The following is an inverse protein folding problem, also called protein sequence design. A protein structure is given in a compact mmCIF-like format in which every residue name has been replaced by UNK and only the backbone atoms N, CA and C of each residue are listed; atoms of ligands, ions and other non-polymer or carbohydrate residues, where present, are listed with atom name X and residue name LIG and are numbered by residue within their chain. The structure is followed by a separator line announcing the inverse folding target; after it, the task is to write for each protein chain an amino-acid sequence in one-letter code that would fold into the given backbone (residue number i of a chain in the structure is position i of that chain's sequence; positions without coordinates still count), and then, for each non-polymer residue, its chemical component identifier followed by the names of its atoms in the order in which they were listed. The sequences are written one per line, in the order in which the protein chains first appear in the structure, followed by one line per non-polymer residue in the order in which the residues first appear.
data_IF_020254370399
#
_entry.id   IF_020254370399
#
_cell.length_a   1.000
_cell.length_b   1.000
_cell.length_c   1.000
_cell.angle_alpha   90.00
_cell.angle_beta   90.00
_cell.angle_gamma   90.00
#
_symmetry.space_group_name_H-M   'P 1'
#
loop_
_entity.id
_entity.type
_entity.pdbx_description
1 polymer ?
#
# COMPACT_ATOMS: atom_id res chain seq x y z
N UNK A 1 -42.88 12.94 6.23
CA UNK A 1 -42.61 12.03 7.22
C UNK A 1 -41.20 11.88 8.00
N UNK A 2 -41.11 12.23 9.08
CA UNK A 2 -40.31 11.68 10.31
C UNK A 2 -39.41 10.54 10.99
N UNK A 3 -39.97 9.63 9.75
CA UNK A 3 -39.53 7.96 10.37
C UNK A 3 -38.57 7.87 11.10
N UNK A 4 -38.31 7.36 11.79
CA UNK A 4 -36.44 7.34 12.88
C UNK A 4 -36.20 5.84 12.50
N UNK A 5 -35.22 5.54 11.50
CA UNK A 5 -34.50 4.71 10.77
C UNK A 5 -34.30 3.53 12.15
N UNK A 6 -34.22 2.24 11.71
CA UNK A 6 -33.93 1.39 12.85
C UNK A 6 -32.50 1.34 12.24
N UNK A 7 -32.24 0.48 13.97
CA UNK A 7 -30.72 -0.12 13.53
C UNK A 7 -30.26 -0.95 12.99
N UNK A 8 -30.80 -2.10 12.46
CA UNK A 8 -30.63 -2.97 11.16
C UNK A 8 -30.57 -2.72 10.05
N UNK A 9 -31.33 -1.16 9.87
CA UNK A 9 -31.65 -0.03 8.64
C UNK A 9 -30.27 0.57 8.45
N UNK A 10 -29.38 1.17 9.39
CA UNK A 10 -28.51 1.80 9.29
C UNK A 10 -27.10 0.54 9.34
N UNK A 11 -27.61 -0.34 9.99
CA UNK A 11 -26.25 -1.46 10.05
C UNK A 11 -26.06 -1.77 8.47
N UNK A 12 -27.30 -2.16 7.72
CA UNK A 12 -27.28 -2.56 6.32
C UNK A 12 -26.64 -1.47 5.39
N UNK A 13 -27.37 -0.23 5.38
CA UNK A 13 -26.93 0.69 4.64
C UNK A 13 -25.82 1.59 4.65
N UNK A 14 -25.41 1.39 5.95
CA UNK A 14 -23.75 2.53 6.36
C UNK A 14 -22.77 1.37 6.64
N UNK A 15 -22.74 0.48 7.16
CA UNK A 15 -22.02 -0.44 6.91
C UNK A 15 -21.65 -1.96 5.71
N UNK A 16 -22.62 -2.31 5.60
CA UNK A 16 -22.82 -3.57 4.67
C UNK A 16 -22.84 -2.87 3.14
N UNK A 17 -23.75 -1.84 2.97
CA UNK A 17 -23.36 -1.72 1.73
C UNK A 17 -22.85 0.10 1.67
N UNK A 18 -22.02 0.63 2.86
CA UNK A 18 -20.75 1.05 2.44
C UNK A 18 -21.65 2.83 2.05
N UNK A 19 -22.82 3.07 1.89
CA UNK A 19 -23.28 4.08 1.87
C UNK A 19 -22.85 5.50 3.01
N UNK A 20 -22.85 6.77 2.21
CA UNK A 20 -22.25 7.57 2.58
C UNK A 20 -23.24 8.19 4.01
N UNK A 21 -23.43 8.93 4.63
CA UNK A 21 -24.40 9.62 5.62
C UNK A 21 -25.56 10.71 4.94
N UNK A 22 -24.51 10.81 3.95
CA UNK A 22 -25.10 11.75 2.67
C UNK A 22 -26.26 10.88 1.43
N UNK A 23 -25.86 10.19 1.27
CA UNK A 23 -26.64 9.24 0.57
C UNK A 23 -27.90 8.14 1.57
N UNK A 24 -27.40 8.24 2.25
CA UNK A 24 -28.66 7.64 3.25
C UNK A 24 -29.80 8.52 3.67
N UNK A 25 -30.04 9.57 3.54
CA UNK A 25 -29.93 10.85 3.94
C UNK A 25 -31.03 11.62 2.73
N UNK A 26 -30.59 10.97 2.19
CA UNK A 26 -31.52 11.16 0.41
C UNK A 26 -32.07 9.89 0.16
N UNK A 27 -31.87 8.69 0.80
CA UNK A 27 -32.95 7.87 0.31
C UNK A 27 -33.63 7.63 1.42
N UNK A 28 -33.41 7.87 2.83
CA UNK A 28 -34.47 8.08 3.61
C UNK A 28 -35.32 9.88 3.83
N UNK A 29 -35.04 10.34 3.19
CA UNK A 29 -35.06 12.37 3.05
C UNK A 29 -35.12 12.60 4.27
N UNK A 30 -34.00 12.57 4.57
CA UNK A 30 -33.57 13.43 6.00
C UNK A 30 -32.75 14.54 6.23
N UNK A 31 -32.22 14.56 7.22
CA UNK A 31 -30.90 15.56 7.22
C UNK A 31 -29.42 14.42 7.66
N UNK A 32 -28.55 14.80 6.84
CA UNK A 32 -27.31 13.68 7.22
C UNK A 32 -26.82 14.36 8.86
N UNK A 33 -27.42 15.07 9.70
CA UNK A 33 -27.41 15.04 11.20
C UNK A 33 -28.29 14.30 11.65
N UNK A 34 -29.44 14.20 10.88
CA UNK A 34 -30.01 12.62 11.73
C UNK A 34 -29.61 11.55 11.62
N UNK A 35 -29.00 11.10 10.49
CA UNK A 35 -28.22 10.04 9.98
C UNK A 35 -27.36 9.88 11.29
N UNK A 36 -26.45 11.28 10.98
CA UNK A 36 -24.84 11.05 12.11
C UNK A 36 -25.32 10.64 14.00
N UNK A 37 -26.26 11.05 14.10
CA UNK A 37 -27.52 11.12 15.86
C UNK A 37 -27.77 9.61 15.83
N UNK A 38 -28.41 8.80 14.74
CA UNK A 38 -29.07 7.85 15.21
C UNK A 38 -27.91 6.95 14.88
N UNK A 39 -26.68 7.10 14.41
CA UNK A 39 -25.58 6.05 14.06
C UNK A 39 -24.53 5.99 15.58
N UNK A 40 -24.54 7.41 16.38
CA UNK A 40 -24.42 7.60 17.46
C UNK A 40 -24.88 6.83 18.44
N UNK A 41 -26.21 7.26 18.29
CA UNK A 41 -27.43 6.50 19.30
C UNK A 41 -27.65 5.15 19.12
N UNK A 42 -27.23 4.37 18.23
CA UNK A 42 -26.99 2.60 18.11
C UNK A 42 -25.75 2.44 18.44
N UNK A 43 -24.88 2.89 18.44
CA UNK A 43 -23.42 2.33 18.89
C UNK A 43 -22.62 2.31 17.46
N UNK A 44 -23.24 2.40 15.94
CA UNK A 44 -22.47 2.47 14.96
C UNK A 44 -21.98 3.04 14.81
N UNK A 45 -20.08 2.52 14.99
CA UNK A 45 -18.99 2.86 14.64
C UNK A 45 -19.11 3.67 13.31
N UNK A 46 -18.90 5.10 13.09
CA UNK A 46 -18.27 6.05 12.38
C UNK A 46 -16.92 5.98 11.35
N UNK A 47 -17.32 5.97 10.23
CA UNK A 47 -15.86 5.55 9.66
C UNK A 47 -15.34 6.78 9.89
N UNK A 48 -14.01 7.21 9.79
CA UNK A 48 -13.20 8.22 9.73
C UNK A 48 -13.01 8.96 8.49
N UNK A 49 -12.58 10.18 8.23
CA UNK A 49 -13.15 11.13 6.88
C UNK A 49 -11.89 9.98 5.85
N UNK A 50 -11.07 9.39 6.26
CA UNK A 50 -10.01 8.64 5.56
C UNK A 50 -10.72 7.50 5.09
N UNK A 51 -11.53 6.80 5.78
CA UNK A 51 -12.22 5.78 5.37
C UNK A 51 -13.18 5.94 4.44
N UNK A 52 -14.06 7.16 4.35
CA UNK A 52 -14.92 7.31 3.49
C UNK A 52 -14.21 7.75 2.08
N UNK A 53 -13.29 8.62 2.09
CA UNK A 53 -12.36 8.71 0.91
C UNK A 53 -12.13 7.72 0.46
N UNK A 54 -11.23 6.41 1.07
CA UNK A 54 -10.89 5.25 0.80
C UNK A 54 -12.22 4.35 -0.15
N UNK A 55 -13.34 4.23 0.58
CA UNK A 55 -14.47 3.86 -0.10
C UNK A 55 -15.01 4.28 -1.53
N UNK A 56 -14.94 5.58 -1.51
CA UNK A 56 -15.24 6.64 -2.86
C UNK A 56 -14.43 6.24 -3.58
N UNK A 57 -13.10 6.18 -3.67
CA UNK A 57 -11.78 6.18 -4.58
C UNK A 57 -12.13 4.26 -4.85
N UNK A 58 -12.22 3.59 -4.31
CA UNK A 58 -12.52 2.14 -4.14
C UNK A 58 -13.58 1.41 -4.29
N UNK A 59 -14.40 2.02 -5.25
CA UNK A 59 -16.14 1.66 -5.20
C UNK A 59 -16.49 -0.03 -5.45
N UNK A 60 -15.21 -0.61 -5.89
CA UNK A 60 -15.49 -1.79 -6.09
C UNK A 60 -14.55 -2.79 -4.47
N UNK A 61 -14.49 -1.84 -3.88
CA UNK A 61 -13.78 -2.67 -2.91
C UNK A 61 -11.84 -2.62 -2.94
N UNK A 62 -11.13 -3.69 -2.09
CA UNK A 62 -9.66 -2.88 -1.78
C UNK A 62 -9.00 -3.50 -3.74
N UNK A 63 -7.82 -2.74 -3.88
CA UNK A 63 -7.72 -2.72 -5.33
C UNK A 63 -6.43 -4.23 -5.26
N UNK A 64 -6.20 -4.55 -4.24
CA UNK A 64 -5.50 -5.95 -3.38
C UNK A 64 -6.43 -6.60 -2.94
N UNK A 65 -6.09 -8.18 -3.28
CA UNK A 65 -6.46 -9.13 -2.37
C UNK A 65 -5.33 -9.52 -1.01
N UNK A 66 -6.03 -10.76 -0.48
CA UNK A 66 -5.38 -11.76 0.97
C UNK A 66 -5.50 -12.70 0.47
N UNK A 67 -4.17 -13.29 -0.18
CA UNK A 67 -3.74 -14.51 -0.57
C UNK A 67 -3.18 -15.31 1.36
N UNK A 68 -3.66 -16.35 1.14
CA UNK A 68 -3.22 -17.15 2.00
C UNK A 68 -2.13 -17.97 1.50
N UNK A 69 -1.00 -18.57 1.76
CA UNK A 69 -0.63 -19.68 1.04
C UNK A 69 -1.10 -20.49 0.88
N UNK A 70 -1.10 -21.63 -0.32
CA UNK A 70 -1.85 -23.03 -0.01
C UNK A 70 -0.71 -24.17 -0.27
N UNK A 71 0.30 -23.24 -1.31
CA UNK A 71 1.23 -24.52 -1.20
C UNK A 71 2.61 -24.01 -0.86
N UNK A 72 3.88 -25.13 -0.23
CA UNK A 72 4.86 -24.89 -0.16
C UNK A 72 6.04 -23.89 -0.90
N UNK A 73 5.26 -23.43 -2.28
CA UNK A 73 6.54 -22.32 -3.06
C UNK A 73 5.39 -21.01 -2.40
N UNK A 74 4.01 -20.74 -2.47
CA UNK A 74 3.44 -19.79 -1.70
C UNK A 74 4.24 -19.69 -0.70
N UNK A 75 4.15 -20.28 0.29
CA UNK A 75 4.70 -20.24 1.76
C UNK A 75 6.27 -20.26 2.05
N UNK A 76 6.69 -20.23 0.71
CA UNK A 76 8.06 -19.84 0.97
C UNK A 76 8.29 -18.18 0.72
N UNK A 77 7.67 -17.97 -0.62
CA UNK A 77 7.29 -16.49 -0.76
C UNK A 77 6.80 -15.89 -0.46
N UNK A 78 5.42 -16.28 0.72
CA UNK A 78 5.03 -15.24 1.73
C UNK A 78 5.98 -15.06 2.99
N UNK A 79 6.41 -16.00 3.44
CA UNK A 79 7.79 -15.93 4.49
C UNK A 79 8.62 -15.18 3.99
N UNK A 80 9.34 -15.34 3.01
CA UNK A 80 10.20 -14.52 2.50
C UNK A 80 9.77 -12.86 2.14
N UNK A 81 8.79 -12.93 1.43
CA UNK A 81 8.20 -11.71 1.72
C UNK A 81 8.17 -11.03 2.85
N UNK A 82 7.59 -11.60 3.69
CA UNK A 82 7.42 -10.87 5.22
C UNK A 82 8.74 -10.35 6.10
N UNK A 83 9.04 -11.56 6.14
CA UNK A 83 10.85 -11.11 6.24
C UNK A 83 11.53 -10.11 5.42
N UNK A 84 11.82 -9.84 4.05
CA UNK A 84 12.13 -8.83 3.76
C UNK A 84 11.35 -7.48 4.37
N UNK A 85 10.29 -7.69 4.06
CA UNK A 85 9.39 -5.85 4.92
C UNK A 85 10.29 -5.82 6.53
N UNK A 86 10.14 -6.84 7.00
CA UNK A 86 10.64 -7.01 8.44
C UNK A 86 11.53 -6.97 8.37
N UNK A 87 12.68 -6.89 7.72
CA UNK A 87 14.50 -6.34 7.70
C UNK A 87 14.70 -5.17 6.95
N UNK A 88 14.22 -5.27 5.80
CA UNK A 88 14.47 -3.72 4.78
C UNK A 88 13.45 -2.66 4.60
N UNK A 89 12.02 -3.27 5.32
CA UNK A 89 10.84 -2.21 4.69
C UNK A 89 11.29 -1.00 6.04
N UNK A 90 11.06 0.14 5.07
CA UNK A 90 10.48 1.20 6.24
C UNK A 90 9.10 1.04 6.89
N UNK A 91 9.45 1.12 7.81
CA UNK A 91 8.15 1.12 8.75
C UNK A 91 7.80 2.37 9.72
N UNK A 92 8.85 3.11 9.53
CA UNK A 92 8.16 4.54 10.17
C UNK A 92 7.29 5.00 8.72
N UNK A 93 6.71 5.16 7.80
CA UNK A 93 6.06 5.46 7.07
C UNK A 93 4.68 4.98 7.18
N UNK A 94 3.67 5.79 7.88
CA UNK A 94 2.21 5.08 7.87
C UNK A 94 1.46 4.80 6.87
N UNK A 95 2.19 5.35 5.38
CA UNK A 95 0.89 5.32 4.52
C UNK A 95 1.11 4.47 3.16
N UNK A 96 2.81 3.83 3.68
CA UNK A 96 2.75 3.39 2.24
C UNK A 96 3.93 2.11 2.79
N UNK A 97 4.12 1.17 1.74
CA UNK A 97 5.07 -0.10 1.65
C UNK A 97 6.14 0.39 1.21
N UNK A 98 7.25 0.17 1.22
CA UNK A 98 8.42 1.01 1.09
C UNK A 98 9.48 -0.32 1.47
N UNK A 99 10.09 -0.84 0.43
CA UNK A 99 11.67 -1.35 0.84
C UNK A 99 12.64 -1.05 -0.32
N UNK A 100 13.41 -0.75 0.25
CA UNK A 100 15.15 -0.08 -0.75
C UNK A 100 16.09 -1.13 -0.27
N UNK A 101 16.63 -0.92 -1.33
CA UNK A 101 17.96 -2.40 -1.51
C UNK A 101 18.48 -1.59 -2.80
N UNK A 102 19.56 -2.21 -3.20
CA UNK A 102 21.00 -2.88 -4.02
C UNK A 102 20.55 -3.69 -5.03
N UNK A 103 20.42 -4.63 -4.27
CA UNK A 103 20.25 -6.22 -5.08
C UNK A 103 18.99 -6.15 -5.85
N UNK A 104 19.52 -6.56 -7.48
CA UNK A 104 17.89 -6.37 -8.49
C UNK A 104 17.12 -7.77 -8.05
N UNK A 105 17.78 -8.88 -7.92
CA UNK A 105 16.68 -10.28 -7.24
C UNK A 105 16.24 -10.13 -5.98
N UNK A 106 16.19 -9.38 -5.08
CA UNK A 106 15.68 -9.18 -3.81
C UNK A 106 14.81 -8.44 -4.44
N UNK A 107 14.93 -7.48 -5.02
CA UNK A 107 13.62 -6.34 -5.53
C UNK A 107 12.79 -6.78 -6.50
N UNK A 108 13.08 -7.98 -7.15
CA UNK A 108 11.88 -8.47 -7.68
C UNK A 108 11.35 -9.55 -7.09
N UNK A 109 11.88 -10.53 -6.11
CA UNK A 109 10.90 -11.30 -4.99
C UNK A 109 10.44 -10.42 -4.14
N UNK A 110 10.50 -9.33 -3.79
CA UNK A 110 10.09 -8.40 -2.94
C UNK A 110 8.16 -7.82 -3.59
N UNK A 111 8.53 -7.32 -5.38
CA UNK A 111 7.67 -7.31 -6.31
C UNK A 111 6.76 -8.60 -6.19
N UNK A 112 7.58 -9.43 -6.67
CA UNK A 112 6.41 -10.72 -6.58
C UNK A 112 5.87 -11.37 -5.28
N UNK A 113 6.17 -10.97 -4.35
CA UNK A 113 5.44 -11.32 -2.98
C UNK A 113 4.44 -9.98 -2.89
N UNK A 114 4.43 -9.04 -3.20
CA UNK A 114 3.78 -8.02 -3.55
C UNK A 114 2.15 -8.46 -4.31
N UNK A 115 3.21 -8.92 -5.66
CA UNK A 115 1.67 -9.24 -6.58
C UNK A 115 1.13 -10.36 -6.46
N UNK A 116 1.68 -11.50 -6.28
CA UNK A 116 0.98 -12.76 -6.21
C UNK A 116 0.48 -13.33 -4.53
N UNK A 117 1.34 -12.50 -3.69
CA UNK A 117 0.11 -13.12 -2.28
C UNK A 117 -0.73 -11.55 -2.06
N UNK A 118 -0.60 -10.82 -2.77
CA UNK A 118 -1.82 -9.69 -2.62
C UNK A 118 -2.18 -8.95 -3.66
N UNK A 119 -2.03 -9.53 -4.69
CA UNK A 119 -2.84 -9.16 -6.41
C UNK A 119 -2.58 -7.49 -6.43
N UNK A 120 -1.12 -7.08 -6.34
CA UNK A 120 -0.68 -5.33 -6.26
C UNK A 120 -0.73 -5.45 -7.80
N UNK A 121 -0.86 -4.75 -8.55
CA UNK A 121 -0.49 -4.60 -10.07
C UNK A 121 0.78 -3.83 -10.18
N UNK A 122 1.54 -4.34 -11.09
CA UNK A 122 2.81 -3.45 -11.34
C UNK A 122 2.68 -2.07 -11.73
N UNK A 123 1.02 -1.34 -12.34
CA UNK A 123 1.14 -0.20 -12.52
C UNK A 123 0.61 0.88 -11.53
N UNK A 124 0.46 0.04 -10.22
CA UNK A 124 0.39 1.08 -8.66
C UNK A 124 1.82 0.47 -8.15
N UNK A 125 2.81 -0.17 -8.52
CA UNK A 125 4.08 0.31 -8.18
C UNK A 125 4.95 1.71 -8.67
N UNK A 126 5.15 2.33 -7.69
CA UNK A 126 6.39 3.41 -7.96
C UNK A 126 7.89 3.35 -7.60
N UNK A 127 8.89 4.19 -7.99
CA UNK A 127 10.20 3.59 -7.77
C UNK A 127 10.94 5.02 -7.50
N UNK A 128 11.87 4.82 -6.55
CA UNK A 128 12.42 6.05 -5.83
C UNK A 128 13.94 5.19 -6.51
N UNK A 129 14.78 5.99 -7.12
CA UNK A 129 16.44 5.86 -7.24
C UNK A 129 17.07 6.79 -6.64
N UNK A 130 17.93 6.24 -5.52
CA UNK A 130 18.51 7.62 -4.84
C UNK A 130 20.25 6.73 -5.28
N UNK A 131 21.38 7.81 -5.65
CA UNK A 131 22.39 7.34 -6.39
C UNK A 131 23.72 8.12 -5.80
N UNK A 132 24.53 8.39 -5.73
CA UNK A 132 25.58 8.72 -5.19
C UNK A 132 26.27 9.75 -6.56
N UNK A 133 26.79 11.27 -6.04
CA UNK A 133 27.25 12.06 -7.06
C UNK A 133 28.51 11.29 -8.07
N UNK A 134 29.16 10.58 -7.53
CA UNK A 134 30.15 9.94 -8.74
C UNK A 134 29.60 8.91 -9.70
N UNK A 135 28.41 8.50 -10.07
CA UNK A 135 27.67 7.55 -10.22
C UNK A 135 26.82 8.44 -11.69
N UNK A 136 26.84 7.87 -12.95
CA UNK A 136 25.90 8.12 -13.85
C UNK A 136 24.70 8.10 -13.48
N UNK A 137 23.75 8.93 -13.30
CA UNK A 137 22.48 8.75 -13.59
C UNK A 137 21.51 8.35 -14.49
N UNK A 138 21.76 8.57 -15.56
CA UNK A 138 21.25 8.00 -16.41
C UNK A 138 21.52 6.19 -16.47
N UNK A 139 22.64 5.56 -16.15
CA UNK A 139 22.73 4.73 -16.32
C UNK A 139 22.26 3.27 -15.71
N UNK A 140 21.83 4.01 -14.73
CA UNK A 140 21.74 3.80 -13.25
C UNK A 140 19.75 3.54 -13.27
N UNK A 141 19.22 4.71 -13.91
CA UNK A 141 18.04 4.50 -14.34
C UNK A 141 17.76 3.29 -15.69
N UNK A 142 18.67 3.58 -16.69
CA UNK A 142 17.97 2.80 -17.74
C UNK A 142 18.58 1.09 -17.16
N UNK A 143 19.60 0.59 -16.51
CA UNK A 143 19.51 -0.62 -15.79
C UNK A 143 18.40 -0.78 -14.83
N UNK A 144 17.58 -0.03 -14.53
CA UNK A 144 16.04 -0.30 -13.86
C UNK A 144 15.08 -0.43 -14.45
N UNK A 145 15.35 0.50 -15.41
CA UNK A 145 14.01 0.68 -16.36
C UNK A 145 13.63 -1.37 -17.19
N UNK A 146 15.29 -1.64 -17.38
CA UNK A 146 15.33 -2.58 -18.41
C UNK A 146 15.00 -3.67 -17.31
N UNK A 147 15.65 -3.71 -15.73
CA UNK A 147 15.61 -5.22 -15.52
C UNK A 147 14.53 -5.19 -14.39
N UNK A 148 12.99 -4.47 -14.32
CA UNK A 148 12.13 -4.21 -13.96
C UNK A 148 11.06 -4.09 -15.21
N UNK A 149 11.06 -4.03 -16.24
CA UNK A 149 10.30 -4.16 -17.50
C UNK A 149 9.08 -2.98 -17.18
N UNK A 150 9.41 -1.65 -16.95
CA UNK A 150 8.41 -0.65 -16.73
C UNK A 150 8.70 0.67 -16.97
N UNK A 151 8.14 1.53 -17.25
CA UNK A 151 7.84 2.75 -17.79
C UNK A 151 8.63 4.10 -17.23
N UNK A 152 9.19 4.96 -17.47
CA UNK A 152 10.08 5.82 -16.98
C UNK A 152 8.99 6.66 -16.03
N UNK A 153 8.05 6.59 -16.23
CA UNK A 153 6.63 7.81 -15.63
C UNK A 153 6.40 7.20 -14.28
N UNK A 154 6.58 5.58 -14.02
CA UNK A 154 6.61 4.77 -12.35
C UNK A 154 7.99 5.28 -11.38
N UNK A 155 8.81 6.31 -12.05
CA UNK A 155 9.93 6.51 -11.31
C UNK A 155 9.93 7.81 -11.01
N UNK A 156 9.89 7.75 -9.74
CA UNK A 156 10.12 9.09 -8.84
C UNK A 156 11.36 10.02 -9.83
N UNK A 157 11.60 11.39 -9.35
CA UNK A 157 12.61 12.06 -9.53
C UNK A 157 14.05 11.60 -8.51
N UNK A 158 14.97 10.86 -9.36
CA UNK A 158 16.64 10.53 -9.12
C UNK A 158 16.88 11.43 -7.83
N UNK A 159 17.20 10.65 -6.88
CA UNK A 159 17.67 11.53 -6.10
C UNK A 159 19.55 11.27 -6.50
N UNK A 160 20.24 12.59 -6.07
CA UNK A 160 21.78 12.40 -6.07
C UNK A 160 22.01 12.93 -4.64
N UNK A 161 23.02 11.66 -3.89
CA UNK A 161 23.33 12.00 -2.36
C UNK A 161 25.33 12.59 -3.15
N UNK A 162 25.68 12.73 -2.05
CA UNK A 162 26.93 13.47 -2.13
C UNK A 162 27.87 11.83 -1.92
N UNK A 163 28.88 11.63 -2.64
CA UNK A 163 29.96 10.37 -2.08
C UNK A 163 30.83 10.80 -1.03
N UNK A 164 30.49 10.06 0.32
CA UNK A 164 31.15 10.18 1.66
C UNK A 164 33.04 10.17 1.55
N UNK A 165 33.19 9.00 1.00
CA UNK A 165 34.34 8.12 0.69
C UNK A 165 34.46 7.16 -0.67
N UNK A 166 35.77 6.76 -0.61
CA UNK A 166 35.81 6.11 -2.24
C UNK A 166 35.87 4.48 -1.29
N UNK A 167 34.68 3.97 -0.78
CA UNK A 167 34.46 2.74 -0.61
C UNK A 167 34.67 1.57 -1.27
N UNK A 168 34.76 0.52 -0.88
CA UNK A 168 34.71 -0.77 -1.59
C UNK A 168 33.66 -1.40 -2.07
N UNK A 169 32.31 -0.27 -0.93
CA UNK A 169 31.00 -0.18 -1.61
C UNK A 169 30.86 -0.05 -3.15
N UNK A 170 31.63 0.57 -3.92
CA UNK A 170 31.05 0.69 -5.27
C UNK A 170 30.60 -0.40 -5.70
N UNK A 171 30.28 -1.54 -6.08
CA UNK A 171 30.47 -2.99 -6.88
C UNK A 171 29.52 -3.16 -6.49
N UNK A 172 28.99 -2.91 -5.27
CA UNK A 172 27.18 -3.58 -4.24
C UNK A 172 26.29 -2.34 -4.77
N UNK A 173 27.00 -1.33 -5.13
CA UNK A 173 25.68 0.12 -5.21
C UNK A 173 25.86 0.65 -6.63
N UNK A 174 26.38 -0.05 -7.95
CA UNK A 174 26.49 0.26 -9.08
C UNK A 174 25.24 0.85 -9.73
N UNK A 175 24.29 0.52 -9.50
CA UNK A 175 22.83 1.11 -9.68
C UNK A 175 22.21 1.80 -9.03
N UNK A 176 22.29 2.58 -7.80
CA UNK A 176 22.06 2.80 -6.59
C UNK A 176 21.21 2.28 -5.88
N UNK A 177 20.26 2.48 -4.84
CA UNK A 177 19.05 2.12 -3.94
C UNK A 177 18.08 2.23 -4.24
N UNK A 178 17.45 1.20 -4.79
CA UNK A 178 16.29 1.62 -5.48
C UNK A 178 14.94 1.51 -4.56
N UNK A 179 13.93 2.10 -4.42
CA UNK A 179 12.97 1.65 -3.46
C UNK A 179 11.91 1.30 -4.21
N UNK A 180 10.76 0.40 -4.09
CA UNK A 180 9.99 -0.17 -4.32
C UNK A 180 9.30 0.51 -3.65
N UNK A 181 7.74 1.58 -3.92
CA UNK A 181 6.56 2.05 -3.14
C UNK A 181 5.63 1.14 -4.07
N UNK A 182 4.41 1.12 -2.68
CA UNK A 182 3.19 0.59 -3.33
C UNK A 182 2.45 1.45 -1.84
N UNK A 183 1.44 2.62 -2.59
CA UNK A 183 0.99 3.42 -1.62
C UNK A 183 -0.54 3.35 -1.85
N UNK A 184 -0.57 2.14 -0.60
CA UNK A 184 -1.51 1.64 0.10
C UNK A 184 -1.51 1.11 1.72
N UNK A 185 -1.37 2.60 2.30
CA UNK A 185 -1.94 2.35 3.65
C UNK A 185 -2.68 1.21 4.29
N UNK A 186 -3.75 1.12 3.91
CA UNK A 186 -4.23 -0.49 4.33
C UNK A 186 -3.66 -1.73 4.06
N UNK A 187 -3.12 -1.93 2.96
CA UNK A 187 -2.23 -3.04 2.89
C UNK A 187 -0.67 -2.69 3.65
N UNK A 188 -0.47 -1.89 3.48
CA UNK A 188 0.54 -1.62 4.69
C UNK A 188 0.57 -2.61 6.42
N UNK A 189 -0.61 -1.95 7.06
CA UNK A 189 -1.48 -1.77 7.74
C UNK A 189 -1.15 -3.40 8.26
N UNK A 190 -2.02 -4.30 7.17
CA UNK A 190 -2.30 -5.66 7.05
C UNK A 190 -1.22 -6.60 6.78
N UNK A 191 0.00 -5.89 6.51
CA UNK A 191 1.38 -6.75 6.15
C UNK A 191 2.36 -6.37 7.78
N UNK A 192 2.17 -5.22 8.50
CA UNK A 192 2.74 -4.67 9.43
C UNK A 192 2.09 -5.77 10.87
N UNK A 193 0.68 -5.91 10.72
CA UNK A 193 0.08 -6.85 11.71
C UNK A 193 0.65 -8.12 11.39
N UNK A 194 0.67 -8.40 10.35
CA UNK A 194 1.08 -9.70 9.99
C UNK A 194 2.63 -9.95 10.62
N UNK A 195 3.13 -9.22 10.73
CA UNK A 195 4.88 -9.47 11.58
C UNK A 195 4.82 -9.37 13.25
N UNK A 196 3.88 -8.19 13.43
CA UNK A 196 3.18 -8.25 14.67
C UNK A 196 2.58 -9.29 15.64
N UNK A 197 2.22 -10.28 14.75
CA UNK A 197 1.39 -11.35 15.26
C UNK A 197 2.55 -12.70 15.12
N UNK A 198 3.34 -12.65 14.80
CA UNK A 198 4.55 -13.63 14.49
C UNK A 198 4.64 -13.78 15.90
N UNK A 199 4.81 -15.40 16.53
CA UNK A 199 5.17 -15.50 17.78
C UNK A 199 6.47 -16.33 17.69
#
# INVERSE_FOLDING_TARGET
MNTIPSKELLVTLYVRRKKSAKEISRLLNCSEHKIHYWLDRYRIFQRSISDALYIKHNPNGDPFHIKRPKTIEEGVLFGMGIGLYWGEGTKRNKNSIRLGNTDPKLIRKFIEFLRKMYGVKMSKLHFGLQIFSDMPPRQALQFWLNHLNVPASQFYKVTVTPARSIGTYRQKTRYGVLTVYCNNRKLRDIICQTIENIK
#
